data_IF_411192063093
#
_entry.id   IF_411192063093
#
_cell.length_a   1.000
_cell.length_b   1.000
_cell.length_c   1.000
_cell.angle_alpha   90.00
_cell.angle_beta   90.00
_cell.angle_gamma   90.00
#
_symmetry.space_group_name_H-M   'P 1'
#
loop_
_entity.id
_entity.type
_entity.pdbx_description
1 polymer ?
#
# COMPACT_ATOMS: atom_id res chain seq x y z
N UNK A 1 -17.41 -59.01 10.16
CA UNK A 1 -16.64 -58.83 10.66
C UNK A 1 -15.40 -58.37 9.73
N UNK A 2 -16.10 -56.41 9.22
CA UNK A 2 -15.32 -55.36 9.97
C UNK A 2 -13.72 -55.52 10.33
N UNK A 3 -12.88 -55.58 9.02
CA UNK A 3 -11.78 -54.92 8.70
C UNK A 3 -11.47 -54.96 7.43
N UNK A 4 -10.73 -53.93 6.78
CA UNK A 4 -11.08 -53.40 5.38
C UNK A 4 -11.61 -52.75 4.25
N UNK A 5 -12.24 -51.68 4.49
CA UNK A 5 -13.00 -50.51 3.63
C UNK A 5 -12.90 -48.89 3.90
N UNK A 6 -12.00 -49.03 4.47
CA UNK A 6 -11.23 -47.22 4.40
C UNK A 6 -9.61 -47.52 3.95
N UNK A 7 -8.80 -48.35 3.21
CA UNK A 7 -7.79 -48.01 2.86
C UNK A 7 -7.55 -47.81 0.98
N UNK A 8 -8.94 -47.92 0.54
CA UNK A 8 -9.44 -47.94 -1.10
C UNK A 8 -9.01 -46.96 -1.64
N UNK A 9 -9.73 -45.60 -1.49
CA UNK A 9 -9.74 -44.41 -1.98
C UNK A 9 -8.81 -43.48 -1.41
N UNK A 10 -7.75 -43.67 -1.09
CA UNK A 10 -6.49 -42.87 -0.83
C UNK A 10 -5.39 -42.93 -1.82
N UNK A 11 -5.59 -44.35 -2.39
CA UNK A 11 -4.06 -44.30 -3.25
C UNK A 11 -4.63 -44.12 -5.04
N UNK A 12 -5.20 -44.04 -4.80
CA UNK A 12 -6.08 -43.98 -6.46
C UNK A 12 -6.16 -42.24 -7.27
N UNK A 13 -5.77 -41.14 -6.28
CA UNK A 13 -5.96 -39.55 -6.44
C UNK A 13 -4.63 -39.20 -6.71
N UNK A 14 -3.37 -40.02 -6.42
CA UNK A 14 -1.92 -39.06 -6.35
C UNK A 14 -1.35 -40.34 -7.84
N UNK A 15 -1.25 -40.92 -8.46
CA UNK A 15 -1.13 -41.40 -9.54
C UNK A 15 -1.96 -41.02 -11.33
N UNK A 16 -2.33 -39.83 -11.54
CA UNK A 16 -2.64 -39.02 -12.61
C UNK A 16 -2.12 -38.10 -12.84
N UNK A 17 -1.10 -37.12 -12.24
CA UNK A 17 -0.61 -35.92 -12.22
C UNK A 17 0.60 -36.23 -12.43
N UNK A 18 0.88 -37.08 -12.98
CA UNK A 18 2.46 -37.49 -13.92
C UNK A 18 2.41 -37.86 -15.49
N UNK A 19 2.86 -36.66 -16.18
CA UNK A 19 2.44 -37.37 -17.66
C UNK A 19 1.34 -36.82 -18.36
N UNK A 20 1.16 -35.94 -18.30
CA UNK A 20 1.01 -34.86 -19.67
C UNK A 20 1.50 -33.85 -19.62
N UNK A 21 2.40 -33.48 -20.73
CA UNK A 21 2.67 -31.60 -20.85
C UNK A 21 1.69 -30.96 -21.77
N UNK A 22 2.36 -29.75 -21.60
CA UNK A 22 1.90 -28.80 -22.25
C UNK A 22 0.84 -27.89 -22.17
N UNK A 23 0.28 -26.70 -21.99
CA UNK A 23 -0.31 -25.80 -21.93
C UNK A 23 -1.44 -25.20 -21.18
N UNK A 24 -0.97 -24.79 -19.57
CA UNK A 24 -1.59 -23.81 -19.36
C UNK A 24 -1.36 -23.67 -17.44
N UNK A 25 -1.00 -22.66 -17.11
CA UNK A 25 -0.77 -22.25 -16.04
C UNK A 25 -1.72 -21.98 -14.99
N UNK A 26 -2.55 -22.93 -14.44
CA UNK A 26 -3.61 -22.61 -13.50
C UNK A 26 -2.78 -21.61 -11.96
N UNK A 27 -2.52 -20.96 -11.92
CA UNK A 27 -1.73 -20.84 -10.37
C UNK A 27 -2.59 -20.47 -9.51
N UNK A 28 -2.76 -21.89 -8.70
CA UNK A 28 -3.94 -21.63 -7.47
C UNK A 28 -3.70 -20.23 -6.40
N UNK A 29 -4.47 -19.27 -6.36
CA UNK A 29 -4.45 -18.25 -5.64
C UNK A 29 -4.41 -18.46 -4.22
N UNK A 30 -3.36 -17.69 -4.05
CA UNK A 30 -3.41 -17.79 -1.78
C UNK A 30 -4.06 -17.66 -1.09
N UNK A 31 -5.52 -17.23 -1.44
CA UNK A 31 -6.80 -16.24 -1.08
C UNK A 31 -7.43 -17.27 -0.78
N UNK A 32 -7.47 -18.52 -1.08
CA UNK A 32 -7.99 -19.78 -0.44
C UNK A 32 -7.80 -20.66 0.94
N UNK A 33 -7.18 -20.26 1.98
CA UNK A 33 -5.97 -20.15 2.98
C UNK A 33 -6.57 -19.55 4.33
N UNK A 34 -7.38 -18.48 4.04
CA UNK A 34 -7.69 -17.14 4.95
C UNK A 34 -9.16 -17.83 5.29
N UNK A 35 -9.86 -18.24 4.72
CA UNK A 35 -11.17 -17.91 5.46
C UNK A 35 -12.00 -19.17 6.33
N UNK A 36 -11.51 -19.68 6.71
CA UNK A 36 -11.57 -21.02 7.40
C UNK A 36 -10.51 -20.86 9.09
N UNK A 37 -11.37 -20.81 9.85
CA UNK A 37 -10.82 -20.81 11.13
C UNK A 37 -11.06 -22.30 11.68
N UNK A 38 -11.34 -23.12 10.85
CA UNK A 38 -11.29 -24.75 11.29
C UNK A 38 -10.08 -25.41 10.51
N UNK A 39 -9.05 -25.16 9.81
CA UNK A 39 -8.06 -24.90 9.64
C UNK A 39 -7.05 -24.85 9.99
N UNK A 40 -7.12 -23.78 11.07
CA UNK A 40 -5.90 -23.07 12.05
C UNK A 40 -6.38 -24.56 13.82
N UNK A 41 -7.35 -24.25 14.01
CA UNK A 41 -7.57 -25.46 14.74
C UNK A 41 -7.52 -26.77 14.82
N UNK A 42 -7.78 -27.58 13.24
CA UNK A 42 -7.29 -29.03 12.88
C UNK A 42 -5.38 -28.94 13.06
N UNK A 43 -4.66 -28.04 12.78
CA UNK A 43 -3.08 -27.63 12.79
C UNK A 43 -2.56 -27.78 14.36
N UNK A 44 -3.31 -26.87 15.08
CA UNK A 44 -2.75 -26.71 16.94
C UNK A 44 -3.13 -28.34 17.30
N UNK A 45 -4.10 -29.03 17.15
CA UNK A 45 -4.61 -30.63 17.65
C UNK A 45 -3.59 -31.05 17.00
N UNK A 46 -2.51 -31.17 16.22
CA UNK A 46 -1.67 -31.71 15.01
C UNK A 46 -0.12 -31.45 15.31
N UNK A 47 0.17 -30.81 16.02
CA UNK A 47 1.43 -30.16 16.36
C UNK A 47 2.83 -31.01 16.58
N UNK A 48 2.49 -32.40 17.07
CA UNK A 48 3.32 -33.25 17.19
C UNK A 48 3.62 -34.48 16.22
N UNK A 49 2.86 -34.32 14.77
CA UNK A 49 2.84 -34.90 13.33
C UNK A 49 3.13 -33.82 12.27
N UNK A 50 3.93 -32.66 12.76
CA UNK A 50 4.54 -31.58 11.48
C UNK A 50 6.03 -32.30 11.10
N UNK A 51 6.18 -32.58 9.66
CA UNK A 51 7.38 -33.02 9.62
C UNK A 51 8.39 -31.79 10.05
N UNK A 52 9.80 -31.91 9.99
CA UNK A 52 10.71 -31.14 10.22
C UNK A 52 10.92 -29.65 8.99
N UNK A 53 10.36 -30.14 7.70
CA UNK A 53 10.32 -29.44 6.89
C UNK A 53 9.19 -28.00 6.82
N UNK A 54 8.36 -28.44 8.01
CA UNK A 54 7.50 -26.97 7.90
C UNK A 54 7.36 -26.47 9.02
N UNK A 55 8.97 -26.41 9.37
CA UNK A 55 9.29 -25.53 11.18
C UNK A 55 9.16 -24.27 10.53
N UNK A 56 9.16 -23.30 9.55
CA UNK A 56 8.47 -22.19 9.41
C UNK A 56 7.51 -21.34 9.76
N UNK A 57 6.16 -22.64 10.40
CA UNK A 57 4.89 -21.95 11.32
C UNK A 57 5.55 -21.13 12.74
N UNK A 58 6.86 -21.44 12.83
CA UNK A 58 7.04 -21.41 14.29
C UNK A 58 8.05 -19.52 14.13
N UNK A 59 8.17 -19.60 13.41
CA UNK A 59 8.60 -17.81 13.00
C UNK A 59 7.72 -16.97 12.69
N UNK A 60 6.39 -17.12 12.13
CA UNK A 60 5.40 -16.38 11.59
C UNK A 60 4.79 -15.54 12.64
N UNK A 61 4.77 -15.90 14.44
CA UNK A 61 4.41 -15.30 15.30
C UNK A 61 5.21 -13.70 15.33
N UNK A 62 6.52 -13.69 14.90
CA UNK A 62 7.29 -12.65 15.76
C UNK A 62 8.37 -11.96 14.36
N UNK A 63 8.20 -11.82 13.12
CA UNK A 63 8.35 -10.95 12.09
C UNK A 63 7.81 -9.43 12.43
N UNK A 64 8.72 -8.65 12.75
CA UNK A 64 9.16 -6.99 12.41
C UNK A 64 9.60 -7.28 10.77
N UNK A 65 8.80 -6.97 10.26
CA UNK A 65 9.28 -6.81 8.58
C UNK A 65 10.12 -5.48 8.70
N UNK A 66 11.22 -5.93 8.68
CA UNK A 66 12.63 -5.24 8.03
C UNK A 66 13.01 -6.54 7.06
N UNK A 67 12.55 -6.19 5.72
CA UNK A 67 13.04 -6.61 4.14
C UNK A 67 14.46 -5.56 4.08
N UNK A 68 15.60 -6.73 4.27
CA UNK A 68 16.89 -6.43 3.32
C UNK A 68 16.41 -6.26 1.86
N UNK A 69 16.88 -5.18 1.42
CA UNK A 69 16.66 -4.71 0.19
C UNK A 69 18.43 -4.77 -0.21
N UNK A 70 18.71 -5.47 -1.18
CA UNK A 70 19.83 -5.66 -1.80
C UNK A 70 21.39 -4.88 -2.22
N UNK A 71 22.32 -4.42 -1.38
CA UNK A 71 23.20 -3.41 -0.65
C UNK A 71 23.79 -2.32 -1.67
N UNK A 72 24.25 -2.79 -2.68
CA UNK A 72 25.01 -2.25 -3.46
C UNK A 72 24.89 -0.72 -4.24
N UNK A 73 23.60 -0.72 -4.25
CA UNK A 73 23.25 0.33 -5.51
C UNK A 73 22.35 1.71 -4.65
N UNK A 74 22.13 1.45 -3.19
CA UNK A 74 20.98 2.21 -2.22
C UNK A 74 21.73 3.44 -1.84
N UNK A 75 23.22 3.56 -1.50
CA UNK A 75 23.68 4.82 -1.05
C UNK A 75 23.76 5.89 -1.21
N UNK A 76 23.98 6.03 -2.74
CA UNK A 76 23.57 7.36 -3.29
C UNK A 76 22.46 8.03 -3.56
N UNK A 77 21.06 7.09 -3.38
CA UNK A 77 20.02 7.87 -3.63
C UNK A 77 19.16 7.82 -2.54
N UNK A 78 19.66 7.09 -1.01
CA UNK A 78 19.53 7.36 -0.05
C UNK A 78 19.98 8.83 0.89
N UNK A 79 21.38 9.61 0.19
CA UNK A 79 21.83 10.39 0.82
C UNK A 79 21.15 11.47 -0.30
N UNK A 80 20.89 11.77 -1.47
CA UNK A 80 20.17 12.87 -2.05
C UNK A 80 18.42 12.75 -1.72
N UNK A 81 18.03 12.12 -0.86
CA UNK A 81 16.61 11.87 -0.66
C UNK A 81 16.69 12.61 0.37
N UNK A 82 17.95 12.75 1.31
CA UNK A 82 18.00 13.18 3.17
C UNK A 82 17.00 14.39 3.21
N UNK A 83 17.31 15.71 2.69
CA UNK A 83 16.40 17.22 2.17
C UNK A 83 15.33 16.75 2.64
N UNK A 84 14.49 16.23 1.50
CA UNK A 84 13.19 15.98 1.02
C UNK A 84 12.06 14.75 1.94
N UNK A 85 13.22 13.76 2.73
CA UNK A 85 12.82 13.33 3.70
C UNK A 85 12.62 14.33 5.16
N UNK A 86 14.02 14.78 5.13
CA UNK A 86 13.67 15.49 6.44
C UNK A 86 12.69 16.46 6.28
N UNK A 87 12.20 17.11 5.33
CA UNK A 87 10.97 18.10 5.35
C UNK A 87 9.74 17.41 5.83
N UNK A 88 9.51 16.11 5.14
CA UNK A 88 8.16 15.59 5.31
C UNK A 88 8.65 14.73 6.63
N UNK A 89 9.41 14.49 7.24
CA UNK A 89 9.76 14.40 9.19
C UNK A 89 9.06 15.24 9.54
N UNK A 90 9.45 16.59 9.25
CA UNK A 90 9.04 17.53 10.19
C UNK A 90 7.49 18.52 9.64
N UNK A 91 6.97 17.96 8.60
CA UNK A 91 5.52 17.65 8.17
C UNK A 91 4.80 16.94 9.06
N UNK A 92 5.43 15.77 9.25
CA UNK A 92 4.11 14.68 10.40
C UNK A 92 4.52 15.21 11.88
N UNK A 93 5.29 16.08 12.21
CA UNK A 93 5.76 16.75 13.55
C UNK A 93 4.48 17.77 13.66
N UNK A 94 4.66 18.47 12.60
CA UNK A 94 3.60 19.60 13.00
C UNK A 94 2.20 19.46 12.68
N UNK A 95 1.92 17.98 11.77
CA UNK A 95 0.14 17.57 11.87
C UNK A 95 0.05 16.98 13.59
N UNK A 96 1.76 16.45 14.33
CA UNK A 96 0.91 15.71 15.79
C UNK A 96 0.97 17.16 16.49
N UNK A 97 1.78 18.38 16.27
CA UNK A 97 1.71 19.63 17.50
C UNK A 97 0.22 20.51 17.14
N UNK A 98 -0.58 20.12 16.04
CA UNK A 98 -1.58 20.85 15.91
C UNK A 98 -1.13 22.39 15.21
N UNK A 99 -0.17 22.63 14.41
CA UNK A 99 0.13 23.76 13.96
C UNK A 99 -0.60 24.25 13.38
N UNK A 100 -0.54 25.68 13.10
CA UNK A 100 -1.83 26.87 12.06
C UNK A 100 -1.40 26.35 10.59
N UNK A 101 -2.20 26.22 9.95
CA UNK A 101 -2.75 25.46 8.61
C UNK A 101 -1.59 27.04 7.36
N UNK A 102 -1.32 27.58 7.78
CA UNK A 102 -0.16 28.79 7.25
C UNK A 102 0.92 28.10 7.01
N UNK A 103 1.53 27.78 8.72
CA UNK A 103 2.92 26.84 8.64
C UNK A 103 2.86 25.53 8.06
N UNK A 104 1.74 24.56 8.02
CA UNK A 104 1.97 23.70 7.13
C UNK A 104 2.30 23.82 5.99
N UNK A 105 0.73 24.96 5.20
CA UNK A 105 0.92 24.98 3.59
C UNK A 105 2.40 25.52 3.01
N UNK A 106 3.09 26.39 4.14
CA UNK A 106 4.57 26.81 3.51
C UNK A 106 5.55 25.90 3.26
N UNK A 107 5.68 24.58 3.96
CA UNK A 107 6.08 23.59 4.39
C UNK A 107 5.80 22.68 3.37
N UNK A 108 4.65 22.37 3.28
CA UNK A 108 4.42 21.68 1.75
C UNK A 108 4.69 22.42 0.45
N UNK A 109 4.41 23.74 0.39
CA UNK A 109 5.02 24.38 -0.25
C UNK A 109 6.63 23.95 -1.14
N UNK A 110 7.40 23.94 0.35
CA UNK A 110 8.63 24.20 -0.07
C UNK A 110 9.07 22.47 -0.47
N UNK A 111 8.45 21.06 -0.05
CA UNK A 111 8.33 19.70 -0.58
C UNK A 111 8.08 19.87 -1.64
N UNK A 112 6.60 20.43 -2.27
CA UNK A 112 6.15 20.23 -3.73
C UNK A 112 7.73 21.28 -4.69
N UNK A 113 7.81 21.94 -4.12
CA UNK A 113 9.07 22.48 -4.69
C UNK A 113 10.28 21.61 -4.76
N UNK A 114 10.77 21.01 -4.16
CA UNK A 114 11.90 20.03 -4.20
C UNK A 114 11.72 18.71 -5.13
N UNK A 115 10.19 18.39 -4.75
CA UNK A 115 9.61 16.94 -5.84
C UNK A 115 9.84 17.59 -6.95
N UNK A 116 9.08 18.33 -7.62
CA UNK A 116 9.03 18.71 -8.95
C UNK A 116 11.10 18.74 -9.45
N UNK A 117 11.81 19.21 -8.83
CA UNK A 117 13.07 19.87 -9.02
C UNK A 117 13.78 18.55 -9.31
N UNK A 118 13.54 16.98 -8.42
CA UNK A 118 13.93 15.75 -8.41
C UNK A 118 13.92 15.08 -9.74
N UNK A 119 15.03 14.29 -9.71
CA UNK A 119 15.36 13.57 -11.27
C UNK A 119 14.48 12.29 -11.27
N UNK A 120 13.80 11.70 -12.03
CA UNK A 120 13.14 10.84 -11.72
C UNK A 120 13.45 9.52 -11.37
N UNK A 121 14.85 9.27 -11.33
CA UNK A 121 15.54 8.05 -10.06
C UNK A 121 15.32 8.43 -8.62
N UNK A 122 15.57 9.42 -8.22
CA UNK A 122 15.34 10.57 -7.06
C UNK A 122 14.23 10.16 -6.59
N UNK A 123 12.84 10.53 -7.73
CA UNK A 123 11.68 10.46 -7.23
C UNK A 123 11.31 9.42 -6.92
N UNK A 124 11.47 8.05 -7.72
CA UNK A 124 11.38 7.11 -7.30
C UNK A 124 11.52 6.31 -5.99
N UNK A 125 12.80 6.65 -5.93
CA UNK A 125 13.72 6.60 -4.11
C UNK A 125 12.95 7.40 -2.99
N UNK A 126 12.42 8.58 -3.39
CA UNK A 126 11.42 9.22 -2.43
C UNK A 126 10.34 8.88 -2.14
N UNK A 127 9.36 7.94 -3.43
CA UNK A 127 8.29 7.50 -3.44
C UNK A 127 8.13 6.28 -2.68
N UNK A 128 9.51 5.09 -2.81
CA UNK A 128 9.37 3.90 -1.93
C UNK A 128 9.61 4.32 -0.55
N UNK A 129 10.58 4.95 -0.17
CA UNK A 129 10.64 5.57 1.11
C UNK A 129 9.24 6.31 1.78
N UNK A 130 8.46 7.01 0.85
CA UNK A 130 7.22 7.28 1.41
C UNK A 130 6.18 6.09 1.61
N UNK A 131 6.14 5.46 0.58
CA UNK A 131 5.32 4.40 0.83
C UNK A 131 5.32 3.12 1.84
N UNK A 132 6.79 2.70 2.38
CA UNK A 132 7.54 1.79 3.51
C UNK A 132 7.10 2.60 4.37
N UNK A 133 7.57 3.64 5.26
CA UNK A 133 8.07 4.51 6.31
C UNK A 133 6.69 5.20 7.21
N UNK A 134 6.01 6.05 6.08
CA UNK A 134 4.80 6.48 6.57
C UNK A 134 3.44 5.65 5.96
N UNK A 135 3.88 4.30 6.18
CA UNK A 135 2.09 3.38 6.09
C UNK A 135 2.05 3.14 7.40
N UNK A 136 1.12 2.64 7.34
CA UNK A 136 0.11 1.88 8.82
C UNK A 136 0.88 1.35 9.49
N UNK A 137 0.99 1.85 10.86
CA UNK A 137 1.83 0.95 12.01
C UNK A 137 1.20 -0.07 12.45
N UNK A 138 1.07 -1.54 11.57
CA UNK A 138 0.84 -2.36 11.84
C UNK A 138 0.77 -2.78 13.09
N UNK A 139 2.26 -2.84 13.98
CA UNK A 139 2.27 -3.26 15.41
C UNK A 139 1.28 -2.96 16.66
N UNK A 140 0.77 -1.73 16.18
CA UNK A 140 0.39 -0.49 16.75
C UNK A 140 -1.46 -0.79 16.62
N UNK A 141 -1.60 -1.34 14.77
CA UNK A 141 -3.04 -1.83 14.74
C UNK A 141 -3.23 -3.22 15.64
N UNK A 142 -2.07 -4.52 15.41
CA UNK A 142 -2.60 -5.48 16.24
C UNK A 142 -2.43 -5.42 17.70
N UNK A 143 -1.95 -4.27 18.36
CA UNK A 143 -2.20 -4.19 19.94
C UNK A 143 -3.34 -3.79 19.93
N UNK A 144 -3.79 -2.76 19.45
CA UNK A 144 -4.99 -1.62 19.37
C UNK A 144 -6.27 -2.85 19.10
N UNK A 145 -6.35 -3.50 17.95
CA UNK A 145 -7.58 -5.04 17.56
C UNK A 145 -7.40 -6.00 18.50
N UNK A 146 -6.49 -6.13 19.64
CA UNK A 146 -6.73 -7.23 20.80
C UNK A 146 -7.20 -6.45 21.46
N UNK A 147 -6.90 -5.06 22.05
CA UNK A 147 -7.96 -4.15 23.25
C UNK A 147 -9.13 -4.28 22.55
N UNK A 148 -9.34 -3.70 21.90
CA UNK A 148 -10.86 -3.52 21.23
C UNK A 148 -11.26 -4.92 21.63
N UNK A 149 -10.74 -6.01 21.39
CA UNK A 149 -12.15 -8.05 21.64
C UNK A 149 -12.18 -7.68 22.93
N UNK A 150 -11.34 -7.09 24.21
CA UNK A 150 -11.66 -7.06 25.76
C UNK A 150 -12.41 -5.94 26.14
N UNK A 151 -12.60 -5.06 25.31
CA UNK A 151 -13.34 -3.53 25.85
C UNK A 151 -14.85 -3.39 25.97
N UNK A 152 -14.91 -2.43 26.65
CA UNK A 152 -16.34 -2.75 27.50
C UNK A 152 -17.19 -2.19 26.32
N UNK A 153 -18.61 -2.38 26.20
CA UNK A 153 -19.81 -2.00 25.08
C UNK A 153 -19.27 0.06 25.27
N UNK A 154 -19.11 0.71 26.62
CA UNK A 154 -19.34 1.70 26.66
C UNK A 154 -17.98 2.58 26.66
N UNK A 155 -16.73 1.75 25.74
CA UNK A 155 -15.30 2.30 25.25
C UNK A 155 -15.37 2.09 24.29
N UNK A 156 -16.68 1.26 23.58
CA UNK A 156 -16.08 0.35 22.01
C UNK A 156 -15.99 1.32 21.07
N UNK A 157 -16.71 2.39 21.10
CA UNK A 157 -17.03 3.57 19.95
C UNK A 157 -15.96 4.27 20.00
N UNK A 158 -14.80 4.53 21.21
CA UNK A 158 -13.98 5.31 21.03
C UNK A 158 -12.54 4.39 20.48
N UNK A 159 -12.12 3.55 20.74
CA UNK A 159 -11.35 2.20 20.37
C UNK A 159 -11.71 2.21 19.23
N UNK A 160 -12.49 1.92 18.31
CA UNK A 160 -13.03 2.23 17.23
C UNK A 160 -12.47 3.07 16.14
N UNK A 161 -13.44 4.31 16.87
CA UNK A 161 -12.33 5.34 16.04
C UNK A 161 -10.63 5.65 16.56
N UNK A 162 -9.96 5.39 17.03
CA UNK A 162 -8.61 5.27 17.09
C UNK A 162 -7.99 3.96 16.47
N UNK A 163 -8.66 3.09 16.42
CA UNK A 163 -8.33 1.82 15.13
C UNK A 163 -8.36 2.49 14.17
N UNK A 164 -9.94 3.17 13.37
CA UNK A 164 -9.72 4.30 12.48
C UNK A 164 -8.94 5.02 11.84
N UNK A 165 -8.30 5.90 13.03
CA UNK A 165 -6.91 6.84 12.77
C UNK A 165 -6.15 6.16 12.73
N UNK A 166 -5.61 4.98 13.43
CA UNK A 166 -4.21 4.34 13.44
C UNK A 166 -4.48 3.36 11.70
N UNK A 167 -5.45 2.75 11.10
CA UNK A 167 -5.67 2.34 10.08
C UNK A 167 -5.03 3.28 8.82
N UNK A 168 -5.42 4.18 9.01
CA UNK A 168 -5.61 5.65 7.90
C UNK A 168 -3.72 5.74 7.70
N UNK A 169 -3.08 5.44 6.92
CA UNK A 169 -2.18 5.97 6.24
C UNK A 169 -1.37 7.35 6.55
N UNK A 170 -0.39 8.03 6.99
CA UNK A 170 0.09 9.23 7.42
C UNK A 170 0.45 9.90 6.16
N UNK A 171 0.57 9.28 4.91
CA UNK A 171 0.16 10.15 3.63
C UNK A 171 -1.09 10.53 3.66
N UNK A 172 -1.94 9.81 3.69
CA UNK A 172 -3.77 10.76 3.13
C UNK A 172 -3.96 11.49 3.65
N UNK A 173 -3.42 12.10 4.52
CA UNK A 173 -3.47 13.65 5.36
C UNK A 173 -2.49 13.93 4.40
N UNK A 174 -1.42 13.86 4.09
CA UNK A 174 -0.67 15.15 3.36
C UNK A 174 -1.33 15.24 1.86
N UNK A 175 -2.00 14.11 1.26
CA UNK A 175 -2.54 14.47 0.35
C UNK A 175 -3.67 15.21 -0.08
N UNK A 176 -4.23 15.72 0.92
CA UNK A 176 -5.93 16.40 1.80
C UNK A 176 -5.53 17.49 1.96
N UNK A 177 -4.32 17.89 2.11
CA UNK A 177 -3.80 19.17 2.74
C UNK A 177 -2.88 19.68 1.54
N UNK A 178 -2.02 18.81 0.47
CA UNK A 178 -2.19 19.60 -0.92
C UNK A 178 -2.68 19.64 -1.57
N UNK A 179 -3.87 19.03 -1.49
CA UNK A 179 -5.20 19.45 -2.56
C UNK A 179 -5.70 20.66 -2.29
N UNK A 180 -5.82 21.07 -1.50
CA UNK A 180 -6.10 22.44 -0.96
C UNK A 180 -5.55 23.57 -1.05
N UNK A 181 -3.76 23.55 -1.26
CA UNK A 181 -3.38 24.55 -2.35
C UNK A 181 -3.69 24.32 -3.28
N UNK A 182 -2.72 26.01 -4.14
CA UNK A 182 -2.99 26.56 -5.65
C UNK A 182 -2.10 25.28 -6.24
N UNK A 183 -2.71 24.50 -7.45
CA UNK A 183 -2.38 24.04 -8.08
C UNK A 183 -1.94 22.87 -7.58
N UNK A 184 -2.19 22.27 -6.40
CA UNK A 184 -2.10 20.98 -5.67
C UNK A 184 -2.86 19.78 -6.46
N UNK A 185 -3.96 19.99 -6.70
CA UNK A 185 -4.67 18.88 -7.85
C UNK A 185 -3.53 18.16 -8.93
N UNK A 186 -3.62 19.52 -9.51
CA UNK A 186 -2.36 19.17 -10.63
C UNK A 186 -1.24 18.55 -10.21
N UNK A 187 -0.01 18.68 -8.87
CA UNK A 187 0.76 18.16 -8.59
C UNK A 187 0.55 16.66 -8.33
N UNK A 188 -0.79 16.76 -7.60
CA UNK A 188 -1.25 15.29 -7.22
C UNK A 188 -1.80 14.00 -8.63
N UNK A 189 -1.43 14.45 -9.58
CA UNK A 189 -2.34 13.93 -11.11
C UNK A 189 -0.74 13.74 -11.52
N UNK A 190 0.33 14.48 -10.91
CA UNK A 190 1.50 13.96 -11.92
C UNK A 190 2.66 13.02 -10.92
N UNK A 191 2.63 13.41 -9.33
CA UNK A 191 2.50 12.56 -8.33
C UNK A 191 2.22 10.82 -8.89
N UNK A 192 0.60 10.89 -9.16
CA UNK A 192 0.03 9.86 -9.35
C UNK A 192 1.14 8.80 -10.96
N UNK A 193 1.44 9.91 -12.03
CA UNK A 193 1.74 9.70 -12.83
C UNK A 193 3.42 9.17 -12.58
N UNK A 194 3.84 9.51 -11.57
CA UNK A 194 5.09 8.97 -11.02
C UNK A 194 4.96 7.65 -10.99
N UNK A 195 3.65 7.62 -9.78
CA UNK A 195 3.68 6.19 -8.67
C UNK A 195 3.14 4.88 -9.82
N UNK A 196 2.74 5.34 -11.12
CA UNK A 196 2.55 4.14 -11.97
C UNK A 196 3.46 3.71 -12.61
N UNK A 197 4.55 4.62 -13.05
CA UNK A 197 5.88 3.95 -13.75
C UNK A 197 6.47 3.19 -12.71
N UNK A 198 6.79 4.03 -11.20
CA UNK A 198 7.35 3.00 -10.22
C UNK A 198 6.59 1.57 -10.46
N UNK A 199 5.15 1.48 -10.30
CA UNK A 199 4.35 0.31 -10.23
C UNK A 199 5.18 -0.56 -11.55
N UNK A 200 4.99 0.15 -12.88
CA UNK A 200 5.46 -0.49 -13.87
C UNK A 200 6.76 -0.89 -13.80
N UNK A 201 7.80 -0.40 -13.10
CA UNK A 201 9.11 -1.14 -12.59
C UNK A 201 9.03 -1.76 -11.67
N UNK A 202 8.34 -2.13 -11.00
CA UNK A 202 8.90 -3.41 -9.77
C UNK A 202 7.84 -4.89 -10.10
N UNK A 203 8.73 -5.71 -10.01
CA UNK A 203 7.88 -6.78 -9.59
C UNK A 203 6.44 -7.07 -9.36
N UNK A 204 5.37 -7.42 -9.34
CA UNK A 204 4.36 -7.56 -9.37
C UNK A 204 4.48 -8.83 -7.84
N UNK A 205 5.38 -9.72 -7.76
CA UNK A 205 5.59 -10.18 -6.35
C UNK A 205 6.17 -9.75 -5.28
N UNK A 206 7.08 -8.79 -5.65
CA UNK A 206 7.13 -8.31 -4.40
C UNK A 206 6.57 -7.43 -3.33
N UNK A 207 7.13 -7.56 -1.97
CA UNK A 207 6.27 -7.14 -0.72
C UNK A 207 6.46 -5.41 -1.21
N UNK A 208 7.05 -4.73 -1.52
CA UNK A 208 6.90 -3.11 -2.17
C UNK A 208 6.06 -2.78 -3.01
N UNK A 209 5.77 -3.95 -3.83
CA UNK A 209 4.72 -3.76 -4.83
C UNK A 209 3.20 -3.44 -4.37
N UNK A 210 2.64 -4.01 -3.02
CA UNK A 210 2.12 -4.47 -2.30
C UNK A 210 1.56 -2.71 -1.48
N UNK A 211 2.67 -2.37 -0.88
CA UNK A 211 2.64 -1.33 -0.21
C UNK A 211 2.68 0.32 -0.74
N UNK A 212 3.03 0.08 -2.01
CA UNK A 212 3.21 1.47 -3.31
C UNK A 212 1.99 1.30 -3.83
N UNK A 213 1.24 0.02 -4.05
CA UNK A 213 -0.12 -0.28 -4.61
C UNK A 213 -1.38 0.69 -3.81
N UNK A 214 -1.17 0.54 -2.54
CA UNK A 214 -1.90 0.88 -1.23
C UNK A 214 -1.60 2.58 -1.42
N UNK A 215 -0.61 3.01 -1.20
CA UNK A 215 -0.25 4.46 -1.76
C UNK A 215 -0.93 4.80 -3.04
N UNK A 216 -1.20 4.39 -3.89
CA UNK A 216 -1.39 4.51 -5.01
C UNK A 216 -3.21 4.43 -4.56
N UNK A 217 -4.04 3.34 -4.36
CA UNK A 217 -5.46 3.37 -3.84
C UNK A 217 -5.80 4.48 -3.28
N UNK A 218 -5.21 4.55 -1.99
CA UNK A 218 -5.40 5.88 -1.13
C UNK A 218 -4.99 7.36 -2.29
N UNK A 219 -4.32 7.90 -3.17
CA UNK A 219 -4.23 8.66 -4.20
C UNK A 219 -5.31 8.74 -5.18
N UNK A 220 -5.67 7.30 -5.42
CA UNK A 220 -6.92 7.35 -6.19
C UNK A 220 -8.30 7.64 -6.03
N UNK A 221 -8.60 7.30 -4.71
CA UNK A 221 -9.57 7.65 -4.09
C UNK A 221 -9.92 8.99 -3.75
N UNK A 222 -8.65 9.82 -3.17
CA UNK A 222 -8.73 11.45 -2.78
C UNK A 222 -8.94 11.72 -3.98
N UNK A 223 -8.22 11.67 -5.37
CA UNK A 223 -8.64 12.13 -6.81
C UNK A 223 -9.76 12.01 -7.25
N UNK A 224 -10.66 10.91 -7.33
CA UNK A 224 -12.06 10.24 -7.33
C UNK A 224 -12.89 11.61 -6.52
N UNK A 225 -12.65 12.03 -5.56
CA UNK A 225 -13.57 12.94 -4.95
C UNK A 225 -13.55 14.52 -5.91
N UNK A 226 -12.43 14.74 -6.60
CA UNK A 226 -11.96 15.87 -7.07
C UNK A 226 -12.58 15.89 -8.74
N UNK A 227 -12.63 14.10 -9.20
CA UNK A 227 -12.93 14.84 -10.74
C UNK A 227 -14.06 14.13 -10.51
N UNK A 228 -15.13 14.05 -9.64
CA UNK A 228 -16.93 13.98 -9.32
C UNK A 228 -17.28 14.94 -10.23
N UNK A 229 -18.44 14.64 -11.01
CA UNK A 229 -18.91 15.76 -11.91
C UNK A 229 -19.73 16.81 -11.14
N UNK A 230 -19.78 17.35 -10.30
CA UNK A 230 -19.60 18.32 -9.66
C UNK A 230 -18.70 19.34 -10.15
N UNK A 231 -17.44 19.16 -9.88
CA UNK A 231 -16.21 19.53 -10.42
C UNK A 231 -16.09 20.14 -12.09
N UNK A 232 -16.43 19.31 -13.19
CA UNK A 232 -16.46 19.34 -14.23
C UNK A 232 -17.53 20.18 -15.10
N UNK A 233 -16.94 20.81 -15.87
CA UNK A 233 -17.91 21.31 -16.84
C UNK A 233 -17.67 21.51 -18.17
N UNK A 234 -18.87 20.72 -18.58
CA UNK A 234 -18.50 20.44 -20.10
C UNK A 234 -18.75 21.44 -20.88
N UNK A 235 -17.75 21.84 -21.76
CA UNK A 235 -17.79 23.00 -22.74
C UNK A 235 -17.29 22.50 -24.07
N UNK A 236 -18.17 23.32 -25.41
CA UNK A 236 -17.87 22.72 -26.51
C UNK A 236 -16.03 23.76 -27.19
N UNK A 237 -15.11 22.63 -27.69
CA UNK A 237 -14.46 23.60 -28.42
C UNK A 237 -14.52 23.69 -30.08
N UNK A 238 -14.42 25.21 -30.10
CA UNK A 238 -14.75 25.20 -31.57
C UNK A 238 -13.05 26.04 -32.27
N UNK A 239 -13.25 26.20 -33.50
CA UNK A 239 -12.36 26.76 -34.34
C UNK A 239 -12.01 28.55 -33.54
N UNK A 240 -13.32 29.07 -32.81
CA UNK A 240 -13.30 30.22 -32.53
C UNK A 240 -12.32 30.13 -30.60
N UNK A 241 -11.94 29.18 -30.28
CA UNK A 241 -11.37 28.77 -28.74
C UNK A 241 -10.11 29.34 -28.72
N UNK A 242 -9.66 29.74 -27.83
CA UNK A 242 -8.58 30.37 -27.15
C UNK A 242 -7.19 29.51 -27.97
N UNK A 243 -6.25 29.92 -28.48
CA UNK A 243 -5.45 28.96 -29.28
C UNK A 243 -4.62 27.98 -28.25
N UNK A 244 -4.34 28.63 -26.89
CA UNK A 244 -3.69 28.05 -26.04
C UNK A 244 -4.80 26.31 -25.89
N UNK A 245 -5.89 26.45 -25.70
CA UNK A 245 -6.70 25.71 -25.89
C UNK A 245 -6.67 24.49 -26.90
N UNK A 246 -6.67 24.66 -27.93
CA UNK A 246 -6.57 24.35 -29.58
C UNK A 246 -5.29 23.18 -29.54
N UNK A 247 -3.96 24.26 -28.84
CA UNK A 247 -2.73 23.48 -29.21
C UNK A 247 -2.81 22.62 -27.80
N UNK A 248 -3.39 22.51 -27.17
CA UNK A 248 -3.45 21.35 -25.78
C UNK A 248 -4.16 20.25 -26.51
N UNK A 249 -5.50 20.43 -27.03
CA UNK A 249 -6.06 18.99 -28.20
C UNK A 249 -5.31 18.72 -28.66
N UNK A 250 -4.31 19.10 -29.54
CA UNK A 250 -3.85 18.79 -31.12
C UNK A 250 -2.48 18.17 -30.39
N UNK A 251 -2.10 18.00 -29.03
CA UNK A 251 -0.76 17.60 -28.37
C UNK A 251 -1.48 16.21 -27.96
N UNK A 252 -2.25 15.76 -27.80
CA UNK A 252 -2.45 14.72 -27.54
C UNK A 252 -2.76 13.74 -29.18
#
# INVERSE_FOLDING_TARGET
MVVKFVTSVCYKMIRRQSCMCFRQRTILRPEFLWRNNQALAFFEKNKSLIPSQFNWFRTLGNQHYQGHLSSNRKLSIEEVNKPIISLVSEIFKLKDARATSLVVENKLRSLVFLYINLKKDEKEGFLKIMATDYSVNHGSVANLSKQLADTDPSTLLRTEDKLRELLTPQYSWLFTHLSRMDGGIRFLVDLRRDILALLSNIDTKSPLYVVVQQMNSVLKEQLSLFFSGEFLRLQRVTWSSPATLLQKVMKE
#
